data_IF_217679186147
#
_entry.id   IF_217679186147
#
_cell.length_a   1.000
_cell.length_b   1.000
_cell.length_c   1.000
_cell.angle_alpha   90.00
_cell.angle_beta   90.00
_cell.angle_gamma   90.00
#
_symmetry.space_group_name_H-M   'P 1'
#
loop_
_entity.id
_entity.type
_entity.pdbx_description
1 polymer ?
#
# COMPACT_ATOMS: atom_id res chain seq x y z
N UNK A 1 5.49 7.78 -13.31
CA UNK A 1 5.38 7.41 -11.44
C UNK A 1 5.32 8.55 -11.20
N UNK A 2 6.44 9.86 -11.93
CA UNK A 2 6.41 10.93 -11.71
C UNK A 2 5.32 11.97 -11.86
N UNK A 3 4.65 11.75 -12.24
CA UNK A 3 3.41 12.28 -12.57
C UNK A 3 2.24 12.40 -10.78
N UNK A 4 2.97 11.20 -10.11
CA UNK A 4 2.08 11.04 -8.97
C UNK A 4 2.64 11.32 -7.97
N UNK A 5 4.04 12.26 -8.19
CA UNK A 5 5.01 11.88 -6.84
C UNK A 5 5.98 11.34 -6.43
N UNK A 6 5.91 10.17 -7.41
CA UNK A 6 6.99 9.21 -6.99
C UNK A 6 8.02 9.21 -8.08
N UNK A 7 9.24 8.69 -7.14
CA UNK A 7 10.43 8.38 -7.80
C UNK A 7 10.69 7.40 -8.67
N UNK A 8 11.13 6.78 -9.72
CA UNK A 8 11.44 5.99 -10.78
C UNK A 8 12.47 4.82 -9.49
N UNK A 9 12.23 3.74 -9.04
CA UNK A 9 12.99 2.84 -8.85
C UNK A 9 13.10 1.30 -9.72
N UNK A 10 14.71 0.88 -9.55
CA UNK A 10 14.82 -0.17 -9.79
C UNK A 10 14.20 -1.64 -10.12
N UNK A 11 13.97 -2.68 -10.32
CA UNK A 11 13.44 -4.07 -10.03
C UNK A 11 13.71 -4.31 -9.14
N UNK A 12 15.01 -3.95 -8.50
CA UNK A 12 15.70 -4.48 -7.27
C UNK A 12 14.82 -3.87 -5.94
N UNK A 13 14.78 -2.95 -6.18
CA UNK A 13 14.23 -1.90 -5.02
C UNK A 13 12.85 -2.44 -4.48
N UNK A 14 12.17 -2.86 -5.55
CA UNK A 14 10.50 -4.11 -5.66
C UNK A 14 10.79 -5.24 -5.49
N UNK A 15 12.12 -5.46 -5.03
CA UNK A 15 11.89 -7.28 -4.91
C UNK A 15 11.74 -7.34 -3.26
N UNK A 16 10.83 -8.74 -3.50
CA UNK A 16 10.36 -9.47 -2.34
C UNK A 16 11.30 -10.46 -1.77
N UNK A 17 11.52 -11.23 -0.88
CA UNK A 17 11.71 -12.55 -0.66
C UNK A 17 11.19 -13.25 -0.22
N UNK A 18 11.28 -14.56 1.08
CA UNK A 18 10.28 -15.64 1.51
C UNK A 18 9.40 -14.92 2.27
N UNK A 19 8.38 -15.55 2.68
CA UNK A 19 7.27 -15.33 3.10
C UNK A 19 7.07 -14.58 3.80
N UNK A 20 7.89 -15.05 4.92
CA UNK A 20 8.51 -14.34 6.73
C UNK A 20 9.08 -12.62 6.31
N UNK A 21 9.78 -12.80 5.48
CA UNK A 21 10.37 -11.32 4.69
C UNK A 21 9.04 -10.42 3.93
N UNK A 22 8.19 -10.84 2.99
CA UNK A 22 7.18 -10.38 2.59
C UNK A 22 6.57 -10.16 3.55
N UNK A 23 6.10 -11.12 4.46
CA UNK A 23 4.75 -10.34 5.66
C UNK A 23 5.75 -9.38 6.25
N UNK A 24 6.95 -9.22 6.85
CA UNK A 24 7.47 -8.52 7.61
C UNK A 24 7.48 -7.08 6.35
N UNK A 25 7.60 -6.91 5.41
CA UNK A 25 7.46 -5.92 4.17
C UNK A 25 6.11 -5.43 3.96
N UNK A 26 4.92 -6.23 3.86
CA UNK A 26 3.91 -5.89 4.08
C UNK A 26 3.45 -4.80 5.52
N UNK A 27 3.61 -5.56 6.83
CA UNK A 27 3.72 -5.05 7.58
C UNK A 27 4.28 -3.08 7.79
N UNK A 28 5.70 -2.89 7.45
CA UNK A 28 6.51 -2.28 7.77
C UNK A 28 5.51 -0.97 6.54
N UNK A 29 5.25 -1.55 5.13
CA UNK A 29 4.30 -0.31 4.35
C UNK A 29 3.20 -0.02 5.49
N UNK A 30 2.62 -1.04 5.61
CA UNK A 30 1.21 -0.40 6.93
C UNK A 30 1.60 0.34 7.91
N UNK A 31 2.78 0.26 7.99
CA UNK A 31 2.94 1.20 9.38
C UNK A 31 4.00 2.41 8.62
N UNK A 32 3.33 2.74 7.50
CA UNK A 32 3.87 3.95 6.89
C UNK A 32 5.29 3.80 6.90
N UNK A 33 6.10 3.11 6.88
CA UNK A 33 8.01 2.80 6.45
C UNK A 33 7.61 3.71 4.50
N UNK A 34 8.20 4.62 4.85
CA UNK A 34 8.41 5.28 3.56
C UNK A 34 9.21 4.83 2.38
N UNK A 35 9.32 4.69 1.14
CA UNK A 35 10.64 3.88 0.05
C UNK A 35 9.44 3.28 -1.02
N UNK A 36 10.09 2.64 -2.37
CA UNK A 36 9.93 2.50 -3.46
C UNK A 36 8.82 1.43 -3.29
N UNK A 37 8.64 0.66 -2.40
CA UNK A 37 7.90 -0.81 -2.00
C UNK A 37 6.63 0.09 -1.91
N UNK A 38 6.92 1.26 -0.89
CA UNK A 38 5.16 1.23 -0.35
C UNK A 38 4.77 2.39 -1.64
N UNK A 39 5.54 3.08 -2.57
CA UNK A 39 5.39 3.80 -3.90
C UNK A 39 4.34 2.92 -4.72
N UNK A 40 4.63 1.85 -5.31
CA UNK A 40 4.13 0.71 -5.92
C UNK A 40 2.67 0.58 -5.18
N UNK A 41 2.85 -0.10 -3.75
CA UNK A 41 1.10 -0.17 -3.42
C UNK A 41 0.71 1.04 -3.63
N UNK A 42 0.96 2.45 -2.77
CA UNK A 42 -0.24 3.25 -3.57
C UNK A 42 -0.13 3.68 -4.68
N UNK A 43 0.22 3.06 -5.84
CA UNK A 43 0.18 3.33 -6.99
C UNK A 43 -1.05 2.47 -7.42
N UNK A 44 -0.39 0.76 -6.80
CA UNK A 44 -2.06 0.19 -7.45
C UNK A 44 -2.99 0.00 -6.51
N UNK A 45 -3.01 0.54 -5.09
CA UNK A 45 -4.00 0.84 -4.73
C UNK A 45 -4.87 2.03 -5.13
N UNK A 46 -3.94 3.18 -5.81
CA UNK A 46 -4.91 4.10 -6.70
C UNK A 46 -5.73 3.85 -7.70
N UNK A 47 -5.00 3.24 -8.21
CA UNK A 47 -5.53 2.24 -9.45
C UNK A 47 -6.82 1.56 -9.39
N UNK A 48 -7.06 0.59 -7.96
CA UNK A 48 -8.16 -0.12 -7.28
C UNK A 48 -9.23 1.23 -6.81
N UNK A 49 -8.74 2.15 -6.61
CA UNK A 49 -10.09 2.92 -6.15
C UNK A 49 -10.33 3.86 -7.26
N UNK A 50 -10.02 3.63 -8.55
CA UNK A 50 -9.93 4.68 -9.40
C UNK A 50 -11.68 3.69 -10.11
N UNK A 51 -10.85 2.47 -10.03
CA UNK A 51 -11.79 1.11 -10.61
C UNK A 51 -12.90 1.10 -10.32
N UNK A 52 -12.79 1.40 -8.66
CA UNK A 52 -14.22 1.02 -7.88
C UNK A 52 -14.65 2.29 -7.63
N UNK A 53 -14.57 3.53 -8.66
CA UNK A 53 -15.49 4.78 -8.56
C UNK A 53 -15.41 5.53 -6.94
N UNK A 54 -14.02 5.22 -6.49
CA UNK A 54 -14.01 6.04 -4.97
C UNK A 54 -13.05 6.93 -5.56
N UNK A 55 -12.26 7.21 -6.49
CA UNK A 55 -11.90 8.62 -6.38
C UNK A 55 -11.81 9.03 -8.32
N UNK A 56 -11.70 10.16 -8.20
CA UNK A 56 -12.19 11.21 -9.33
C UNK A 56 -11.00 11.16 -10.46
N UNK A 57 -9.88 11.03 -9.94
CA UNK A 57 -8.12 11.26 -10.70
C UNK A 57 -7.60 10.22 -10.26
N UNK A 58 -6.14 10.18 -10.11
CA UNK A 58 -5.00 9.46 -9.87
C UNK A 58 -4.58 10.09 -8.94
N UNK A 59 -4.42 11.26 -8.57
CA UNK A 59 -3.58 12.16 -7.38
C UNK A 59 -4.74 11.96 -6.31
N UNK A 60 -5.94 12.36 -6.44
CA UNK A 60 -6.75 11.94 -5.29
C UNK A 60 -6.85 10.70 -4.83
N UNK A 61 -6.51 9.84 -5.68
CA UNK A 61 -7.00 8.00 -5.41
C UNK A 61 -5.41 7.62 -4.61
N UNK A 62 -4.31 8.28 -4.77
CA UNK A 62 -3.12 8.40 -4.11
C UNK A 62 -2.75 9.13 -2.66
N UNK A 63 -3.66 10.04 -2.58
CA UNK A 63 -3.79 10.82 -2.02
C UNK A 63 -4.20 10.07 -0.65
N UNK A 64 -5.45 9.25 -0.80
CA UNK A 64 -6.77 8.66 -0.18
C UNK A 64 -5.62 7.43 0.08
N UNK A 65 -4.90 6.82 -0.44
CA UNK A 65 -4.23 5.72 -0.28
C UNK A 65 -3.09 5.87 1.01
N UNK A 66 -2.56 7.23 0.64
CA UNK A 66 -1.08 7.96 1.75
C UNK A 66 -2.16 7.66 2.97
N UNK A 67 -3.41 8.59 2.91
CA UNK A 67 -3.82 8.75 4.14
C UNK A 67 -4.46 7.57 4.82
N UNK A 68 -4.90 6.54 4.03
CA UNK A 68 -5.30 4.98 4.64
C UNK A 68 -4.17 4.69 5.27
N UNK A 69 -2.68 4.39 4.68
CA UNK A 69 -1.24 3.83 5.28
C UNK A 69 -1.20 4.65 6.53
N UNK A 70 -0.92 6.53 6.49
CA UNK A 70 -0.22 7.03 7.11
C UNK A 70 -1.07 7.83 8.26
N UNK A 71 -2.54 7.05 8.20
CA UNK A 71 -3.37 6.99 9.54
C UNK A 71 -3.01 5.77 10.45
N UNK A 72 -2.72 4.83 10.00
CA UNK A 72 -2.58 3.65 10.71
C UNK A 72 -3.92 2.90 10.25
N UNK A 73 -5.00 3.37 9.28
CA UNK A 73 -6.18 2.56 8.93
C UNK A 73 -6.43 1.06 8.32
N UNK A 74 -4.97 1.25 7.32
CA UNK A 74 -4.98 0.10 6.06
C UNK A 74 -4.30 -1.04 7.42
N UNK A 75 -3.51 -0.61 8.29
CA UNK A 75 -3.05 -1.63 9.47
C UNK A 75 -4.18 -2.26 10.28
N UNK A 76 -5.04 -1.60 10.62
CA UNK A 76 -5.92 -1.80 11.39
C UNK A 76 -6.89 -3.02 11.11
N UNK A 77 -7.28 -2.32 9.64
CA UNK A 77 -7.83 -3.21 8.07
C UNK A 77 -6.84 -4.52 8.47
N UNK A 78 -5.98 -4.96 8.68
CA UNK A 78 -5.23 -5.99 8.22
C UNK A 78 -5.75 -6.57 9.86
N UNK A 79 -5.62 -6.51 10.87
CA UNK A 79 -5.57 -6.55 11.90
C UNK A 79 -7.01 -7.33 12.21
N UNK A 80 -8.28 -6.63 11.57
CA UNK A 80 -9.45 -6.98 11.81
C UNK A 80 -9.56 -8.56 11.22
N UNK A 81 -8.83 -8.56 9.51
CA UNK A 81 -8.86 -9.35 8.77
C UNK A 81 -8.35 -10.67 9.66
N UNK A 82 -7.13 -10.76 10.05
CA UNK A 82 -6.41 -11.60 10.71
C UNK A 82 -7.45 -12.47 11.86
N UNK A 83 -7.97 -11.44 13.06
CA UNK A 83 -9.05 -11.88 13.65
C UNK A 83 -10.03 -12.49 13.22
N UNK A 84 -11.02 -12.44 12.24
CA UNK A 84 -12.28 -12.44 11.49
C UNK A 84 -12.04 -13.94 10.87
N UNK A 85 -10.72 -14.16 10.29
CA UNK A 85 -10.04 -15.27 9.34
C UNK A 85 -9.72 -16.72 10.27
N UNK A 86 -9.22 -15.97 11.85
CA UNK A 86 -8.89 -17.26 12.76
C UNK A 86 -10.26 -17.24 13.31
N UNK A 87 -11.62 -16.96 13.39
CA UNK A 87 -12.65 -17.07 14.41
C UNK A 87 -13.35 -18.29 13.34
N UNK A 88 -13.10 -18.58 11.91
CA UNK A 88 -14.00 -19.29 10.83
C UNK A 88 -13.51 -20.57 11.28
#
# INVERSE_FOLDING_TARGET
PEDLGFERAKKQDLAGGTAEQNARITVDILEGVKGPKRDIVLMNAAAALIAGDSAKSFTEAVQKASEAIDSGKAKEKLEEVKVASNRL
#
